data_IF_677321950957
#
_entry.id   IF_677321950957
#
_cell.length_a   1.000
_cell.length_b   1.000
_cell.length_c   1.000
_cell.angle_alpha   90.00
_cell.angle_beta   90.00
_cell.angle_gamma   90.00
#
_symmetry.space_group_name_H-M   'P 1'
#
loop_
_entity.id
_entity.type
_entity.pdbx_description
1 polymer ?
#
# COMPACT_ATOMS: atom_id res chain seq x y z
N UNK A 1 -77.62 11.79 15.27
CA UNK A 1 -76.73 12.71 15.74
C UNK A 1 -76.20 12.07 17.22
N UNK A 2 -75.13 12.24 17.32
CA UNK A 2 -74.10 12.40 18.28
C UNK A 2 -73.54 10.48 18.46
N UNK A 3 -72.37 10.50 18.16
CA UNK A 3 -70.84 9.73 18.57
C UNK A 3 -70.84 9.17 19.96
N UNK A 4 -70.60 7.81 19.83
CA UNK A 4 -70.24 7.33 20.94
C UNK A 4 -68.98 6.02 20.52
N UNK A 5 -67.82 5.99 20.26
CA UNK A 5 -66.87 5.68 21.07
C UNK A 5 -66.68 4.61 21.99
N UNK A 6 -65.80 3.36 20.83
CA UNK A 6 -65.46 2.01 21.75
C UNK A 6 -64.05 1.74 20.59
N UNK A 7 -63.05 2.31 21.49
CA UNK A 7 -61.68 1.34 21.29
C UNK A 7 -60.57 1.71 21.60
N UNK A 8 -59.96 0.59 22.11
CA UNK A 8 -58.54 0.53 22.66
C UNK A 8 -57.97 0.18 24.39
N UNK A 9 -58.45 -0.82 24.45
CA UNK A 9 -58.27 -1.57 25.66
C UNK A 9 -56.47 -1.28 26.35
N UNK A 10 -56.38 -0.53 27.50
CA UNK A 10 -54.95 -1.01 28.35
C UNK A 10 -53.25 -1.68 27.83
N UNK A 11 -52.53 -0.61 28.32
CA UNK A 11 -51.46 -0.69 29.12
C UNK A 11 -50.60 -1.83 28.90
N UNK A 12 -49.18 -1.92 28.69
CA UNK A 12 -48.19 -2.40 28.78
C UNK A 12 -47.93 -3.54 30.05
N UNK A 13 -46.82 -4.01 29.36
CA UNK A 13 -45.37 -4.88 29.62
C UNK A 13 -45.39 -4.81 31.30
N UNK A 14 -44.82 -6.44 31.62
CA UNK A 14 -43.60 -7.26 30.78
C UNK A 14 -43.65 -8.60 30.94
N UNK A 15 -42.88 -9.19 29.58
CA UNK A 15 -42.42 -10.29 29.63
C UNK A 15 -41.43 -11.00 30.47
N UNK A 16 -41.56 -11.32 31.50
CA UNK A 16 -40.17 -12.34 32.28
C UNK A 16 -40.05 -13.76 32.02
N UNK A 17 -39.09 -14.09 31.99
CA UNK A 17 -38.69 -15.60 32.39
C UNK A 17 -38.66 -16.98 30.99
N UNK A 18 -37.54 -17.60 30.66
CA UNK A 18 -37.33 -18.73 31.01
C UNK A 18 -37.28 -19.83 29.98
N UNK A 19 -36.24 -20.44 29.42
CA UNK A 19 -36.43 -21.41 28.66
C UNK A 19 -37.32 -22.38 27.47
N UNK A 20 -36.59 -22.31 26.46
CA UNK A 20 -36.90 -23.43 25.75
C UNK A 20 -35.12 -23.87 24.64
N UNK A 21 -34.86 -25.34 24.85
CA UNK A 21 -33.94 -25.97 24.28
C UNK A 21 -33.17 -25.42 23.05
N UNK A 22 -31.93 -25.79 23.01
CA UNK A 22 -30.94 -26.22 21.79
C UNK A 22 -31.86 -26.66 20.56
N UNK A 23 -31.28 -26.19 19.31
CA UNK A 23 -30.63 -27.18 18.00
C UNK A 23 -31.21 -26.37 16.66
N UNK A 24 -29.85 -25.90 16.29
CA UNK A 24 -29.65 -25.70 14.70
C UNK A 24 -27.98 -24.94 14.28
N UNK A 25 -27.61 -26.04 14.36
CA UNK A 25 -26.20 -25.93 13.06
C UNK A 25 -26.91 -25.23 11.74
N UNK A 26 -26.31 -23.90 11.53
CA UNK A 26 -26.24 -23.84 10.14
C UNK A 26 -24.79 -22.34 10.00
N UNK A 27 -24.20 -23.70 9.47
CA UNK A 27 -22.43 -22.38 8.44
C UNK A 27 -23.59 -21.52 8.08
N UNK A 28 -22.55 -19.92 7.71
CA UNK A 28 -22.43 -19.30 6.65
C UNK A 28 -21.19 -18.56 6.79
N UNK A 29 -20.24 -19.25 5.90
CA UNK A 29 -19.18 -18.66 5.35
C UNK A 29 -17.93 -18.38 6.37
N UNK A 30 -16.53 -18.67 6.45
CA UNK A 30 -15.30 -18.19 5.79
C UNK A 30 -15.39 -16.43 5.09
N UNK A 31 -15.41 -15.73 5.66
CA UNK A 31 -15.49 -14.38 5.04
C UNK A 31 -13.58 -14.56 4.87
N UNK A 32 -13.60 -15.14 3.47
CA UNK A 32 -12.64 -14.53 2.79
C UNK A 32 -11.91 -13.11 3.39
N UNK A 33 -11.42 -12.90 4.15
CA UNK A 33 -11.16 -11.21 4.68
C UNK A 33 -10.19 -10.77 3.69
N UNK A 34 -10.96 -10.19 2.99
CA UNK A 34 -10.51 -9.26 1.62
C UNK A 34 -9.84 -8.13 2.20
N UNK A 35 -9.10 -8.24 2.91
CA UNK A 35 -8.27 -7.49 3.43
C UNK A 35 -8.11 -5.79 2.22
N UNK A 36 -8.81 -4.92 3.18
CA UNK A 36 -8.53 -3.76 2.26
C UNK A 36 -7.38 -3.12 1.72
N UNK A 37 -7.32 -2.29 0.60
CA UNK A 37 -6.20 -1.97 0.33
C UNK A 37 -5.38 -1.22 1.27
N UNK A 38 -6.31 -0.20 2.07
CA UNK A 38 -4.96 0.23 3.05
C UNK A 38 -4.46 -1.10 4.34
N UNK A 39 -5.25 -1.58 4.44
CA UNK A 39 -4.78 -3.01 5.40
C UNK A 39 -3.54 -3.58 4.87
N UNK A 40 -3.71 -3.77 3.68
CA UNK A 40 -2.22 -4.37 2.71
C UNK A 40 -1.39 -3.20 2.58
N UNK A 41 -1.28 -2.17 2.59
CA UNK A 41 -0.06 -0.92 2.54
C UNK A 41 0.47 -1.22 3.48
N UNK A 42 -0.41 -0.85 4.62
CA UNK A 42 0.16 -1.28 6.23
C UNK A 42 0.65 -2.68 6.37
N UNK A 43 0.33 -3.58 6.31
CA UNK A 43 1.01 -4.80 6.29
C UNK A 43 2.25 -5.13 5.92
N UNK A 44 1.86 -4.86 4.56
CA UNK A 44 3.29 -4.77 3.64
C UNK A 44 4.22 -4.03 4.25
N UNK A 45 4.30 -2.88 4.36
CA UNK A 45 5.14 -1.62 4.95
C UNK A 45 5.89 -2.58 6.11
N UNK A 46 4.68 -2.81 7.03
CA UNK A 46 5.39 -3.69 8.20
C UNK A 46 6.25 -4.69 8.06
N UNK A 47 6.15 -5.68 7.07
CA UNK A 47 6.69 -6.99 6.98
C UNK A 47 8.22 -6.19 6.56
N UNK A 48 8.13 -4.63 5.80
CA UNK A 48 9.62 -5.04 4.70
C UNK A 48 10.24 -4.28 6.69
N UNK A 49 9.81 -3.35 7.36
CA UNK A 49 10.44 -2.74 8.68
C UNK A 49 11.00 -4.21 9.70
N UNK A 50 10.13 -4.91 9.90
CA UNK A 50 10.40 -6.33 10.21
C UNK A 50 11.52 -7.10 10.24
N UNK A 51 11.67 -7.15 8.65
CA UNK A 51 12.71 -8.20 8.33
C UNK A 51 13.30 -7.53 7.40
N UNK A 52 14.01 -6.12 7.65
CA UNK A 52 14.85 -5.36 6.45
C UNK A 52 16.03 -6.16 5.85
N UNK A 53 16.58 -7.09 6.75
CA UNK A 53 17.53 -8.05 6.09
C UNK A 53 17.62 -9.73 5.05
N UNK A 54 16.32 -9.59 5.08
CA UNK A 54 15.25 -10.51 4.17
C UNK A 54 14.99 -10.30 2.42
N UNK A 55 16.04 -10.69 1.47
CA UNK A 55 15.88 -10.50 0.48
C UNK A 55 14.41 -10.34 -0.47
N UNK A 56 13.98 -11.65 -0.02
CA UNK A 56 12.44 -12.09 -0.14
C UNK A 56 11.60 -11.12 0.28
N UNK A 57 11.62 -11.33 1.33
CA UNK A 57 10.91 -10.06 2.30
C UNK A 57 10.32 -8.53 1.03
N UNK A 58 11.79 -8.20 0.89
CA UNK A 58 11.87 -7.16 0.13
C UNK A 58 11.27 -7.18 -0.76
N UNK A 59 11.94 -8.28 -1.92
CA UNK A 59 11.24 -8.36 -3.22
C UNK A 59 10.14 -8.56 -3.08
N UNK A 60 8.99 -9.42 -2.72
CA UNK A 60 7.56 -9.34 -2.58
C UNK A 60 7.02 -8.12 -2.30
N UNK A 61 7.50 -7.08 -0.94
CA UNK A 61 6.43 -6.42 -0.67
C UNK A 61 6.81 -5.46 -1.76
N UNK A 62 8.44 -4.75 -2.51
CA UNK A 62 8.63 -3.66 -3.65
C UNK A 62 7.21 -4.27 -5.01
N UNK A 63 7.13 -5.39 -4.69
CA UNK A 63 6.34 -6.18 -5.58
C UNK A 63 4.99 -5.92 -5.44
N UNK A 64 4.67 -5.96 -4.02
CA UNK A 64 2.92 -5.48 -3.62
C UNK A 64 3.19 -4.21 -4.30
N UNK A 65 3.69 -3.24 -3.13
CA UNK A 65 3.42 -1.91 -3.31
C UNK A 65 3.27 -1.08 -4.38
N UNK A 66 4.25 -1.61 -5.57
CA UNK A 66 3.78 -1.52 -7.09
C UNK A 66 2.53 -1.85 -7.79
N UNK A 67 2.27 -2.73 -7.20
CA UNK A 67 0.81 -3.54 -7.79
C UNK A 67 -0.52 -2.43 -6.75
N UNK A 68 -0.02 -2.37 -5.85
CA UNK A 68 -1.22 -0.99 -5.08
C UNK A 68 -1.03 0.17 -5.60
N UNK A 69 -0.55 0.61 -6.14
CA UNK A 69 -0.07 2.22 -6.75
C UNK A 69 -0.20 2.25 -7.74
N UNK A 70 -1.18 0.97 -8.62
CA UNK A 70 -1.63 1.35 -9.42
C UNK A 70 -2.89 2.30 -9.77
N UNK A 71 -3.69 2.47 -8.28
CA UNK A 71 -4.40 3.70 -8.23
C UNK A 71 -3.85 4.89 -7.59
N UNK A 72 -4.06 5.69 -8.18
CA UNK A 72 -3.53 7.05 -7.10
C UNK A 72 -3.63 6.97 -6.08
N UNK A 73 -5.09 6.62 -5.82
CA UNK A 73 -4.97 7.21 -4.27
C UNK A 73 -4.28 6.28 -3.36
N UNK A 74 -3.92 4.93 -3.56
CA UNK A 74 -2.81 3.94 -2.95
C UNK A 74 -1.71 4.95 -2.96
N UNK A 75 -1.14 5.60 -4.14
CA UNK A 75 0.05 6.05 -4.28
C UNK A 75 0.21 7.25 -3.34
N UNK A 76 -0.47 8.14 -2.87
CA UNK A 76 -0.41 8.80 -2.19
C UNK A 76 -0.62 8.45 -0.47
N UNK A 77 -1.18 7.51 -0.19
CA UNK A 77 -1.47 6.59 0.92
C UNK A 77 -0.54 6.22 1.12
N UNK A 78 0.68 5.12 0.21
CA UNK A 78 2.13 4.95 0.61
C UNK A 78 3.27 5.50 1.22
N UNK A 79 2.84 6.70 0.22
CA UNK A 79 3.76 7.82 0.92
C UNK A 79 3.50 8.39 2.31
N UNK A 80 2.31 8.69 2.44
CA UNK A 80 1.91 9.30 3.64
C UNK A 80 2.17 8.19 5.23
N UNK A 81 2.68 7.08 4.55
CA UNK A 81 2.62 5.70 5.24
C UNK A 81 4.15 5.94 5.90
N UNK A 82 4.83 6.26 4.62
CA UNK A 82 6.50 6.64 4.63
C UNK A 82 6.87 5.65 3.82
N UNK A 83 6.02 4.71 2.72
CA UNK A 83 6.76 3.90 2.02
C UNK A 83 7.61 3.80 1.27
N UNK A 84 7.99 5.27 0.71
CA UNK A 84 8.75 5.99 -0.06
C UNK A 84 10.42 5.42 0.14
N UNK A 85 10.45 5.89 1.88
CA UNK A 85 11.61 5.89 2.47
C UNK A 85 12.10 3.89 2.28
N UNK A 86 10.88 3.31 3.03
CA UNK A 86 11.04 1.78 3.10
C UNK A 86 11.46 1.50 1.63
N UNK A 87 11.17 1.67 0.79
CA UNK A 87 11.57 1.14 -0.35
C UNK A 87 13.03 1.59 -0.97
N UNK A 88 13.71 2.58 -0.79
CA UNK A 88 14.50 3.38 -0.85
C UNK A 88 15.49 2.20 0.29
N UNK A 89 15.34 2.16 1.50
CA UNK A 89 15.97 1.97 2.87
C UNK A 89 15.99 0.17 2.06
N UNK A 90 15.35 -0.75 1.57
CA UNK A 90 14.86 -2.27 0.81
C UNK A 90 15.91 -1.69 0.06
N UNK A 91 16.29 -1.16 -1.00
CA UNK A 91 17.26 -1.01 -2.21
C UNK A 91 18.60 -0.91 -1.36
N UNK A 92 18.83 -0.12 -0.61
CA UNK A 92 20.15 0.27 0.02
C UNK A 92 20.59 -0.53 0.89
N UNK A 93 19.95 -1.85 1.71
CA UNK A 93 20.40 -2.95 2.58
C UNK A 93 20.55 -4.38 1.03
N UNK A 94 19.99 -4.11 -0.05
CA UNK A 94 19.58 -5.83 -0.64
C UNK A 94 20.90 -4.79 -2.05
N UNK A 95 21.82 -4.05 -2.19
CA UNK A 95 22.44 -3.68 -3.16
C UNK A 95 23.01 -4.43 -4.27
N UNK A 96 23.00 -5.64 -4.01
CA UNK A 96 23.46 -6.56 -4.86
C UNK A 96 22.52 -7.34 -5.62
N UNK A 97 21.27 -7.42 -5.11
CA UNK A 97 20.49 -7.88 -5.71
C UNK A 97 19.41 -7.34 -6.47
N UNK A 98 19.68 -7.76 -8.15
CA UNK A 98 18.90 -7.07 -9.15
C UNK A 98 17.63 -7.31 -9.28
N UNK A 99 17.00 -8.31 -8.52
CA UNK A 99 15.84 -8.35 -8.45
C UNK A 99 14.64 -7.74 -7.04
N UNK A 100 15.84 -7.49 -6.25
CA UNK A 100 14.84 -6.28 -5.01
C UNK A 100 15.05 -4.65 -5.63
N UNK A 101 16.32 -4.48 -6.41
CA UNK A 101 16.44 -3.21 -7.11
C UNK A 101 15.20 -3.16 -7.94
N UNK A 102 15.38 -3.85 -9.45
CA UNK A 102 14.30 -4.00 -10.06
C UNK A 102 13.12 -3.45 -9.57
N UNK A 103 12.48 -4.14 -8.55
CA UNK A 103 10.99 -4.12 -7.78
C UNK A 103 11.31 -2.67 -7.00
N UNK A 104 11.86 -2.53 -6.84
CA UNK A 104 12.20 -0.65 -5.66
C UNK A 104 11.54 0.11 -6.97
N UNK A 105 12.68 0.06 -7.76
CA UNK A 105 12.60 1.25 -9.09
C UNK A 105 11.94 1.62 -9.87
N UNK A 106 10.58 -0.14 -9.64
CA UNK A 106 9.61 0.02 -10.06
C UNK A 106 8.28 0.23 -9.74
N UNK A 107 8.54 0.38 -7.94
CA UNK A 107 7.72 0.76 -7.21
C UNK A 107 7.74 2.41 -6.88
N UNK A 108 8.96 3.12 -6.85
CA UNK A 108 9.13 4.35 -6.87
C UNK A 108 8.54 4.52 -8.26
N UNK A 109 8.78 4.61 -9.41
CA UNK A 109 8.48 4.81 -10.22
C UNK A 109 6.79 4.78 -10.27
N UNK A 110 6.29 4.01 -10.02
CA UNK A 110 4.71 3.84 -9.45
C UNK A 110 4.55 5.14 -8.82
N UNK A 111 5.08 4.97 -7.96
CA UNK A 111 4.66 6.75 -6.69
C UNK A 111 5.29 7.85 -7.29
N UNK A 112 6.22 7.74 -8.52
CA UNK A 112 6.42 9.22 -8.78
C UNK A 112 5.32 9.41 -9.92
N UNK A 113 4.53 8.99 -10.39
CA UNK A 113 3.25 9.19 -10.82
C UNK A 113 2.45 10.43 -10.44
N UNK A 114 2.37 10.02 -9.20
CA UNK A 114 1.89 11.24 -8.23
C UNK A 114 2.94 12.40 -8.06
N UNK A 115 2.40 13.53 -8.53
CA UNK A 115 3.26 15.01 -8.59
C UNK A 115 3.92 15.29 -7.24
N UNK A 116 3.08 14.96 -6.17
CA UNK A 116 3.05 15.31 -4.78
C UNK A 116 4.03 14.41 -4.18
N UNK A 117 4.32 13.35 -4.73
CA UNK A 117 5.54 12.41 -4.33
C UNK A 117 6.81 12.82 -4.58
N UNK A 118 6.95 13.23 -6.14
CA UNK A 118 7.97 13.12 -6.95
C UNK A 118 9.32 14.55 -6.13
N UNK A 119 8.30 15.12 -5.35
CA UNK A 119 9.89 16.07 -4.16
C UNK A 119 10.15 15.41 -3.28
N UNK A 120 9.27 14.47 -2.62
CA UNK A 120 9.71 13.65 -1.71
C UNK A 120 10.46 12.97 -2.20
N UNK A 121 10.10 11.78 -2.61
CA UNK A 121 11.04 10.82 -3.64
C UNK A 121 12.43 11.36 -4.42
N UNK A 122 12.72 12.39 -4.62
CA UNK A 122 13.88 13.39 -4.80
C UNK A 122 14.64 13.41 -3.57
N UNK A 123 13.91 14.61 -2.45
CA UNK A 123 14.67 14.67 -1.22
C UNK A 123 15.31 13.24 -0.49
N UNK A 124 14.48 11.85 -0.67
CA UNK A 124 15.05 10.84 0.08
C UNK A 124 16.14 10.18 -0.95
N UNK A 125 16.54 10.95 -1.81
CA UNK A 125 17.51 10.26 -2.43
C UNK A 125 17.10 9.50 -3.60
N UNK A 126 16.03 9.32 -3.74
CA UNK A 126 15.53 8.39 -5.12
C UNK A 126 16.71 8.19 -6.40
N UNK A 127 16.88 9.67 -6.77
CA UNK A 127 17.61 9.67 -7.90
C UNK A 127 18.99 9.15 -7.82
N UNK A 128 19.71 9.19 -6.64
CA UNK A 128 20.96 8.86 -6.46
C UNK A 128 20.58 7.09 -6.34
N UNK A 129 19.69 6.90 -5.66
CA UNK A 129 19.90 5.67 -5.44
C UNK A 129 19.30 4.79 -6.77
N UNK A 130 19.03 5.26 -8.07
CA UNK A 130 18.27 5.49 -9.15
C UNK A 130 19.71 5.08 -9.91
N UNK A 131 20.34 5.58 -9.70
CA UNK A 131 21.72 5.45 -10.54
C UNK A 131 23.04 4.56 -10.30
N UNK A 132 22.85 4.25 -8.69
CA UNK A 132 23.91 3.53 -8.45
C UNK A 132 23.01 2.07 -8.59
N UNK A 133 21.69 1.90 -8.48
CA UNK A 133 20.99 0.72 -8.82
C UNK A 133 21.59 0.34 -10.47
N UNK A 134 21.70 1.23 -11.66
CA UNK A 134 22.12 1.08 -12.71
C UNK A 134 23.67 1.05 -12.58
N UNK A 135 24.23 2.03 -11.97
CA UNK A 135 26.43 1.42 -12.21
C UNK A 135 26.11 -0.10 -11.40
N UNK A 136 25.36 -0.42 -10.22
CA UNK A 136 26.00 -1.61 -9.58
C UNK A 136 25.63 -2.92 -10.82
N UNK A 137 24.02 -3.00 -11.37
CA UNK A 137 23.83 -3.74 -12.12
C UNK A 137 23.71 -3.16 -13.74
N UNK A 138 24.28 -3.17 -14.25
CA UNK A 138 24.91 -2.35 -15.60
C UNK A 138 24.50 -3.27 -16.89
N UNK A 139 24.72 -4.51 -16.15
CA UNK A 139 24.04 -5.64 -17.39
C UNK A 139 22.84 -6.61 -17.33
N UNK A 140 22.16 -6.04 -15.97
CA UNK A 140 20.57 -6.18 -16.09
C UNK A 140 19.66 -5.27 -16.60
N UNK A 141 18.99 -5.82 -18.15
CA UNK A 141 17.97 -4.97 -18.47
C UNK A 141 17.12 -4.69 -17.49
N UNK A 142 16.85 -5.69 -16.97
CA UNK A 142 15.36 -5.52 -16.00
C UNK A 142 15.51 -4.12 -15.25
N UNK A 143 16.46 -4.58 -14.16
CA UNK A 143 17.16 -2.83 -13.54
C UNK A 143 17.31 -1.55 -14.03
N UNK A 144 17.80 -1.44 -15.63
CA UNK A 144 18.34 -0.77 -16.20
C UNK A 144 16.81 -0.27 -16.74
N UNK A 145 15.84 -0.91 -17.38
CA UNK A 145 14.54 -0.55 -17.68
C UNK A 145 13.33 0.45 -16.35
N UNK A 146 13.58 -0.31 -15.27
CA UNK A 146 13.19 0.59 -14.14
C UNK A 146 13.73 1.55 -14.10
N UNK A 147 14.90 1.80 -14.31
CA UNK A 147 15.43 2.83 -13.47
C UNK A 147 15.53 4.34 -14.56
N UNK A 148 15.37 3.72 -15.66
CA UNK A 148 15.44 4.70 -16.46
C UNK A 148 13.65 5.34 -16.51
N UNK A 149 13.33 4.27 -16.74
CA UNK A 149 11.36 4.72 -16.19
C UNK A 149 11.10 5.39 -14.73
N UNK A 150 11.90 4.93 -13.62
CA UNK A 150 11.76 6.07 -12.34
C UNK A 150 12.41 7.36 -12.80
N UNK A 151 13.94 7.26 -13.53
CA UNK A 151 14.62 8.94 -13.71
C UNK A 151 13.49 9.75 -14.57
N UNK A 152 13.08 9.17 -15.69
CA UNK A 152 12.40 9.80 -16.69
C UNK A 152 10.57 10.28 -15.81
N UNK A 153 9.65 9.71 -14.79
CA UNK A 153 9.36 10.32 -14.10
C UNK A 153 9.60 11.10 -13.25
N UNK A 154 10.58 11.31 -12.70
CA UNK A 154 11.28 12.32 -11.42
C UNK A 154 11.71 13.54 -12.48
N UNK A 155 11.85 13.11 -13.32
CA UNK A 155 12.74 14.48 -13.96
C UNK A 155 11.38 15.21 -14.49
N UNK A 156 10.38 14.74 -15.03
CA UNK A 156 9.57 15.76 -15.65
C UNK A 156 8.66 16.47 -14.76
N UNK A 157 8.41 16.63 -13.41
CA UNK A 157 8.33 17.40 -12.38
C UNK A 157 9.25 18.29 -12.14
N UNK A 158 10.57 17.84 -12.35
CA UNK A 158 11.94 18.82 -11.89
C UNK A 158 12.65 20.00 -13.30
N UNK A 159 11.59 20.36 -13.74
CA UNK A 159 11.22 21.29 -14.68
C UNK A 159 10.88 22.95 -13.68
N UNK A 160 11.18 22.94 -12.89
CA UNK A 160 10.95 24.21 -11.89
C UNK A 160 12.17 24.70 -11.27
N UNK A 161 13.13 23.17 -10.64
CA UNK A 161 14.47 23.95 -9.73
C UNK A 161 15.16 22.92 -9.46
N UNK A 162 16.57 22.48 -9.94
CA UNK A 162 17.70 21.67 -9.68
C UNK A 162 17.78 20.50 -10.38
N UNK A 163 18.93 20.91 -11.58
CA UNK A 163 19.83 20.61 -12.66
C UNK A 163 20.52 19.47 -11.12
N UNK A 164 20.70 18.34 -11.26
CA UNK A 164 22.22 17.50 -11.46
C UNK A 164 23.58 18.63 -10.95
N UNK A 165 23.83 18.51 -9.79
CA UNK A 165 24.54 19.26 -9.65
C UNK A 165 25.91 18.79 -8.61
#
# INVERSE_FOLDING_TARGET
FEMLSSAMLSSVEPCNASSFASSATSSTCSVSSVKTPGERIMYTLRAMREKPGDPAVQLHSCRTLRQLAQEAGNQVRIAQEGGIADVLLAMSNHPRDPRVQEKGLGALGRLALTADNQPWIAQEGGLVAAVRAMENHASDCGVQRQACSALGKLMVSADDHLLLA
#
